data_IF_141618982429
#
_entry.id   IF_141618982429
#
_cell.length_a   1.000
_cell.length_b   1.000
_cell.length_c   1.000
_cell.angle_alpha   90.00
_cell.angle_beta   90.00
_cell.angle_gamma   90.00
#
_symmetry.space_group_name_H-M   'P 1'
#
loop_
_entity.id
_entity.type
_entity.pdbx_description
1 polymer ?
#
# COMPACT_ATOMS: atom_id res chain seq x y z
N UNK A 1 -51.24 73.00 14.93
CA UNK A 1 -50.80 72.65 14.04
C UNK A 1 -49.20 72.27 13.60
N UNK A 2 -48.42 71.41 14.37
CA UNK A 2 -47.20 70.71 14.18
C UNK A 2 -47.12 70.15 13.43
N UNK A 3 -46.35 70.01 12.08
CA UNK A 3 -46.02 69.03 11.41
C UNK A 3 -44.99 68.36 11.97
N UNK A 4 -44.62 66.66 12.36
CA UNK A 4 -43.44 66.19 12.98
C UNK A 4 -42.42 66.21 11.83
N UNK A 5 -41.28 66.91 12.26
CA UNK A 5 -39.88 67.04 11.79
C UNK A 5 -39.66 65.47 11.35
N UNK A 6 -39.86 65.06 10.18
CA UNK A 6 -38.80 63.99 9.65
C UNK A 6 -37.46 63.66 9.94
N UNK A 7 -36.17 63.59 10.58
CA UNK A 7 -35.11 63.42 10.24
C UNK A 7 -34.82 62.47 9.51
N UNK A 8 -34.47 62.65 8.00
CA UNK A 8 -33.71 62.16 7.37
C UNK A 8 -32.42 61.34 7.79
N UNK A 9 -32.44 60.45 8.27
CA UNK A 9 -31.15 59.89 8.53
C UNK A 9 -29.92 60.01 7.37
N UNK A 10 -29.47 61.03 6.79
CA UNK A 10 -28.37 61.02 6.01
C UNK A 10 -27.37 59.49 5.70
N UNK A 11 -27.61 58.67 5.36
CA UNK A 11 -26.03 57.39 5.29
C UNK A 11 -25.66 58.34 4.30
N UNK A 12 -24.09 58.44 4.73
CA UNK A 12 -23.23 58.46 3.84
C UNK A 12 -22.45 57.91 2.81
N UNK A 13 -22.92 58.43 1.17
CA UNK A 13 -22.27 57.15 0.76
C UNK A 13 -21.11 56.95 0.22
N UNK A 14 -20.71 57.80 0.88
CA UNK A 14 -18.51 57.30 1.10
C UNK A 14 -18.48 56.36 1.74
N UNK A 15 -19.45 55.80 3.06
CA UNK A 15 -19.01 55.30 4.04
C UNK A 15 -19.16 53.72 3.11
N UNK A 16 -20.53 53.37 2.55
CA UNK A 16 -20.89 52.22 1.84
C UNK A 16 -19.97 52.47 0.48
N UNK A 17 -19.89 53.19 -0.01
CA UNK A 17 -18.54 52.62 -0.85
C UNK A 17 -17.28 52.27 -0.70
N UNK A 18 -16.73 52.76 0.48
CA UNK A 18 -14.98 51.75 1.05
C UNK A 18 -16.08 50.76 1.90
N UNK A 19 -17.08 50.67 2.40
CA UNK A 19 -16.80 49.41 2.77
C UNK A 19 -17.78 47.82 1.64
N UNK A 20 -18.25 48.43 0.72
CA UNK A 20 -18.20 47.50 -0.22
C UNK A 20 -16.85 47.48 -1.07
N UNK A 21 -16.20 48.59 -1.73
CA UNK A 21 -15.26 48.22 -2.09
C UNK A 21 -13.99 46.92 -1.10
N UNK A 22 -13.91 47.41 0.26
CA UNK A 22 -13.21 46.47 0.92
C UNK A 22 -13.78 44.96 0.87
N UNK A 23 -15.39 45.11 1.46
CA UNK A 23 -15.74 43.60 0.74
C UNK A 23 -15.83 43.05 -0.11
N UNK A 24 -15.59 43.42 -1.50
CA UNK A 24 -15.25 43.26 -2.88
C UNK A 24 -13.54 42.46 -2.52
N UNK A 25 -12.63 43.20 -2.55
CA UNK A 25 -10.98 43.18 -2.62
C UNK A 25 -10.94 41.92 -1.38
N UNK A 26 -11.53 41.35 -0.75
CA UNK A 26 -11.59 40.32 0.51
C UNK A 26 -11.83 39.23 0.11
N UNK A 27 -13.19 39.44 -0.95
CA UNK A 27 -13.90 38.31 -1.63
C UNK A 27 -13.14 38.11 -2.59
N UNK A 28 -12.22 38.55 -3.58
CA UNK A 28 -11.45 38.48 -4.48
C UNK A 28 -9.98 37.68 -4.17
N UNK A 29 -9.45 38.26 -2.60
CA UNK A 29 -8.48 37.55 -2.01
C UNK A 29 -8.85 35.85 -1.73
N UNK A 30 -9.83 36.05 -0.82
CA UNK A 30 -10.43 34.33 -0.52
C UNK A 30 -10.62 33.37 -1.94
N UNK A 31 -11.24 34.31 -2.52
CA UNK A 31 -11.40 33.46 -4.41
C UNK A 31 -9.88 33.62 -4.69
N UNK A 32 -9.07 34.13 -5.01
CA UNK A 32 -7.61 34.17 -5.42
C UNK A 32 -6.85 32.59 -4.45
N UNK A 33 -6.77 33.01 -3.69
CA UNK A 33 -6.48 31.66 -2.26
C UNK A 33 -7.09 30.86 -2.74
N UNK A 34 -8.65 30.28 -2.99
CA UNK A 34 -8.92 29.32 -2.81
C UNK A 34 -8.48 28.93 -4.26
N UNK A 35 -8.76 29.37 -5.50
CA UNK A 35 -8.41 28.80 -6.58
C UNK A 35 -6.40 28.64 -6.92
N UNK A 36 -5.98 29.43 -5.89
CA UNK A 36 -4.36 28.63 -5.60
C UNK A 36 -3.80 27.33 -5.17
N UNK A 37 -5.09 27.13 -4.25
CA UNK A 37 -5.25 26.23 -3.15
C UNK A 37 -5.80 24.77 -4.13
N UNK A 38 -6.74 24.97 -4.75
CA UNK A 38 -7.49 24.12 -5.76
C UNK A 38 -6.56 23.83 -6.91
N UNK A 39 -5.64 24.62 -7.62
CA UNK A 39 -4.55 24.48 -8.57
C UNK A 39 -3.24 23.56 -7.92
N UNK A 40 -2.92 23.74 -6.56
CA UNK A 40 -1.83 23.41 -6.41
C UNK A 40 -2.11 22.24 -5.99
N UNK A 41 -3.33 21.63 -5.44
CA UNK A 41 -4.03 20.28 -4.79
C UNK A 41 -4.25 19.50 -6.53
N UNK A 42 -4.44 20.07 -7.37
CA UNK A 42 -4.62 18.95 -8.56
C UNK A 42 -3.36 18.91 -9.09
N UNK A 43 -2.63 19.99 -9.32
CA UNK A 43 -0.88 19.40 -9.34
C UNK A 43 -0.43 18.32 -8.73
N UNK A 44 -0.53 18.49 -7.75
CA UNK A 44 -0.27 17.66 -6.66
C UNK A 44 -0.48 16.15 -6.66
N UNK A 45 -2.21 15.72 -7.13
CA UNK A 45 -2.77 15.01 -7.19
C UNK A 45 -2.32 14.27 -8.85
N UNK A 46 -2.49 15.10 -9.64
CA UNK A 46 -1.42 14.85 -10.94
C UNK A 46 0.07 14.03 -10.49
N UNK A 47 1.04 14.66 -10.34
CA UNK A 47 2.05 14.72 -9.80
C UNK A 47 2.55 13.04 -9.05
N UNK A 48 1.05 12.69 -9.05
CA UNK A 48 0.72 10.79 -8.10
C UNK A 48 1.21 9.72 -9.45
N UNK A 49 0.76 10.10 -10.16
CA UNK A 49 0.94 9.75 -11.65
C UNK A 49 -0.43 8.79 -12.00
N UNK A 50 -0.35 7.94 -12.49
CA UNK A 50 -1.76 7.11 -13.05
C UNK A 50 -2.20 6.48 -11.66
N UNK A 51 -3.43 5.69 -11.32
CA UNK A 51 -3.69 5.12 -10.20
C UNK A 51 -5.67 4.91 -10.77
N UNK A 52 -6.42 4.40 -9.67
CA UNK A 52 -7.53 3.62 -9.53
C UNK A 52 -8.58 5.41 -10.26
N UNK A 53 -7.89 6.04 -9.83
CA UNK A 53 -8.82 7.55 -10.32
C UNK A 53 -8.28 8.00 -11.39
N UNK A 54 -8.90 8.45 -12.45
CA UNK A 54 -8.81 9.37 -13.60
C UNK A 54 -7.80 10.38 -13.23
N UNK A 55 -6.72 10.67 -13.71
CA UNK A 55 -6.19 11.74 -13.86
C UNK A 55 -6.81 13.45 -14.35
N UNK A 56 -8.06 13.48 -14.08
CA UNK A 56 -8.91 14.50 -14.63
C UNK A 56 -9.45 15.31 -13.60
N UNK A 57 -10.35 16.79 -13.66
CA UNK A 57 -10.28 17.31 -12.97
C UNK A 57 -11.98 16.49 -12.21
N UNK A 58 -12.29 16.15 -13.13
CA UNK A 58 -13.55 15.68 -12.24
C UNK A 58 -12.94 14.20 -11.33
N UNK A 59 -11.83 13.61 -11.85
CA UNK A 59 -10.78 12.69 -10.94
C UNK A 59 -10.57 13.36 -9.59
N UNK A 60 -10.16 14.36 -9.37
CA UNK A 60 -9.67 15.01 -8.39
C UNK A 60 -10.76 15.87 -7.70
N UNK A 61 -11.87 16.25 -8.26
CA UNK A 61 -13.27 16.50 -7.65
C UNK A 61 -13.63 14.93 -6.68
N UNK A 62 -13.74 14.18 -7.24
CA UNK A 62 -14.07 13.05 -6.54
C UNK A 62 -12.90 12.21 -5.57
N UNK A 63 -11.75 13.05 -5.67
CA UNK A 63 -10.84 12.97 -4.42
C UNK A 63 -10.95 14.02 -3.26
N UNK A 64 -11.45 15.07 -3.89
CA UNK A 64 -11.92 16.59 -2.41
C UNK A 64 -13.38 15.78 -1.89
N UNK A 65 -13.79 14.87 -2.70
CA UNK A 65 -15.02 14.26 -1.28
C UNK A 65 -14.42 13.23 -1.11
N UNK A 66 -14.10 12.27 -1.30
CA UNK A 66 -13.23 11.38 -0.95
C UNK A 66 -12.32 11.30 0.60
N UNK A 67 -11.75 12.62 0.59
CA UNK A 67 -10.90 13.20 1.48
C UNK A 67 -11.85 13.95 3.02
N UNK A 68 -13.36 13.63 2.40
CA UNK A 68 -14.12 13.80 3.98
C UNK A 68 -14.24 12.67 4.70
N UNK A 69 -14.45 11.45 3.75
CA UNK A 69 -14.57 10.51 4.12
C UNK A 69 -12.73 9.44 4.93
N UNK A 70 -11.84 10.29 4.60
CA UNK A 70 -10.51 9.76 5.21
C UNK A 70 -11.00 9.51 6.57
N UNK A 71 -9.67 8.28 7.12
CA UNK A 71 -9.19 8.13 8.41
C UNK A 71 -8.67 9.16 9.05
N UNK A 72 -9.05 9.79 10.28
CA UNK A 72 -8.20 11.19 10.82
C UNK A 72 -6.47 10.15 11.21
N UNK A 73 -6.56 9.34 11.61
CA UNK A 73 -4.76 8.51 11.56
C UNK A 73 -4.94 7.37 11.23
N UNK A 74 -4.38 7.36 10.20
CA UNK A 74 -4.15 6.21 9.19
C UNK A 74 -3.14 4.82 10.42
N UNK A 75 -2.45 5.52 11.61
CA UNK A 75 -1.89 4.76 11.77
C UNK A 75 -2.38 4.35 12.93
N UNK A 76 -3.72 4.34 13.46
CA UNK A 76 -4.39 3.74 14.44
C UNK A 76 -5.03 1.82 14.11
N UNK A 77 -4.46 1.22 14.58
CA UNK A 77 -5.57 -0.34 14.47
C UNK A 77 -6.56 -0.40 14.48
N UNK A 78 -7.23 -1.03 13.48
CA UNK A 78 -8.48 -1.29 13.26
C UNK A 78 -9.01 -2.32 14.93
N UNK A 79 -10.52 -1.99 15.02
CA UNK A 79 -10.84 -2.86 15.72
C UNK A 79 -11.12 -4.45 15.55
N UNK A 80 -11.00 -5.32 16.17
CA UNK A 80 -11.33 -6.79 15.75
C UNK A 80 -12.90 -6.97 16.61
N UNK A 81 -13.87 -7.07 15.31
CA UNK A 81 -15.06 -7.40 15.70
C UNK A 81 -15.42 -9.13 16.51
N UNK A 82 -16.57 -9.44 17.07
CA UNK A 82 -16.33 -10.48 17.75
C UNK A 82 -16.71 -11.37 16.69
N UNK A 83 -17.42 -11.26 16.15
CA UNK A 83 -17.70 -12.45 14.47
C UNK A 83 -17.07 -12.87 14.14
N UNK A 84 -15.70 -12.17 13.69
CA UNK A 84 -14.03 -12.82 13.42
C UNK A 84 -14.10 -13.94 13.51
N UNK A 85 -13.33 -14.71 13.18
CA UNK A 85 -12.78 -16.10 13.33
C UNK A 85 -11.46 -16.77 12.44
N UNK A 86 -10.62 -16.58 13.21
CA UNK A 86 -10.25 -16.75 14.40
C UNK A 86 -10.15 -14.91 14.92
N UNK A 87 -9.64 -14.91 16.17
CA UNK A 87 -9.95 -13.60 16.63
C UNK A 87 -8.02 -13.38 16.99
N UNK A 88 -7.17 -13.80 16.51
CA UNK A 88 -5.83 -13.97 16.50
C UNK A 88 -5.18 -14.07 14.85
N UNK A 89 -4.57 -13.00 14.65
CA UNK A 89 -3.42 -13.17 13.24
C UNK A 89 -2.63 -13.91 13.64
N UNK A 90 -1.80 -14.44 12.49
CA UNK A 90 -0.65 -15.26 12.36
C UNK A 90 0.95 -14.51 12.06
N UNK A 91 1.11 -13.17 12.19
CA UNK A 91 1.96 -12.44 12.10
C UNK A 91 2.33 -11.95 13.47
N UNK A 92 3.36 -12.63 14.11
CA UNK A 92 3.43 -12.82 15.59
C UNK A 92 4.98 -12.11 15.48
N UNK A 93 5.55 -13.11 15.06
CA UNK A 93 7.69 -12.56 15.27
C UNK A 93 8.02 -11.71 13.96
N UNK A 94 7.33 -10.38 13.78
CA UNK A 94 7.42 -9.76 13.16
C UNK A 94 8.58 -8.51 13.11
N UNK A 95 9.69 -8.68 12.72
CA UNK A 95 10.64 -7.57 13.57
C UNK A 95 10.23 -6.28 13.21
N UNK A 96 11.12 -5.40 14.16
CA UNK A 96 10.88 -3.81 13.86
C UNK A 96 11.36 -2.94 12.51
N UNK A 97 10.66 -2.46 12.13
CA UNK A 97 11.63 -1.92 11.02
C UNK A 97 12.59 -0.90 11.18
N UNK A 98 13.72 -0.68 10.68
CA UNK A 98 14.59 0.13 10.74
C UNK A 98 13.98 1.43 10.25
N UNK A 99 14.63 2.54 10.97
CA UNK A 99 14.40 3.96 11.18
C UNK A 99 13.04 4.38 10.94
N UNK A 100 12.89 5.89 10.76
CA UNK A 100 11.45 6.36 10.45
C UNK A 100 10.44 6.05 9.99
N UNK A 101 9.49 6.30 9.81
CA UNK A 101 8.62 5.80 8.94
C UNK A 101 8.83 7.08 7.39
N UNK A 102 8.32 6.19 6.32
CA UNK A 102 7.80 7.13 5.04
C UNK A 102 6.86 8.27 5.23
N UNK A 103 7.03 9.41 4.44
CA UNK A 103 6.24 9.95 3.88
C UNK A 103 5.31 9.49 3.02
N UNK A 104 4.18 9.62 3.25
CA UNK A 104 3.14 8.85 2.29
C UNK A 104 1.55 9.70 2.20
N UNK A 105 1.49 10.05 0.38
CA UNK A 105 0.40 11.05 0.09
C UNK A 105 -0.44 10.28 -0.84
N UNK A 106 -1.83 11.23 -0.74
CA UNK A 106 -2.54 10.62 -1.82
C UNK A 106 -4.02 9.88 -1.42
N UNK A 107 -4.54 9.32 -1.82
CA UNK A 107 -6.05 8.69 -1.35
C UNK A 107 -5.96 7.62 -2.68
N UNK A 108 -6.05 8.09 -3.72
CA UNK A 108 -6.50 6.75 -4.66
C UNK A 108 -6.11 7.48 -6.33
N UNK A 109 -4.62 7.90 -6.48
CA UNK A 109 -3.65 6.71 -6.09
C UNK A 109 -2.89 7.24 -4.52
N UNK A 110 -2.48 6.25 -3.92
CA UNK A 110 -1.89 6.52 -2.58
C UNK A 110 -0.50 6.20 -3.16
N UNK A 111 0.72 6.77 -2.43
CA UNK A 111 2.30 6.85 -2.69
C UNK A 111 3.18 6.98 -1.47
N UNK A 112 4.03 6.29 -1.68
CA UNK A 112 5.07 6.51 -0.54
C UNK A 112 6.00 7.57 -1.49
N UNK A 113 6.95 8.20 -0.76
CA UNK A 113 7.46 9.79 -1.16
C UNK A 113 8.89 9.57 -0.74
N UNK A 114 9.12 8.99 0.13
CA UNK A 114 10.60 8.55 0.44
C UNK A 114 10.92 7.69 1.12
N UNK A 115 12.04 7.25 1.56
CA UNK A 115 12.69 5.68 2.11
C UNK A 115 12.24 4.80 0.99
N UNK A 116 12.26 4.90 -0.11
CA UNK A 116 12.12 4.06 -1.16
C UNK A 116 13.16 2.91 -1.40
N UNK A 117 12.96 1.69 -1.44
CA UNK A 117 13.57 0.84 -2.25
C UNK A 117 14.26 1.05 -3.89
N UNK A 118 15.57 0.61 -3.74
CA UNK A 118 16.08 0.71 -5.68
C UNK A 118 15.13 -0.29 -6.12
N UNK A 119 15.15 -0.04 -7.45
CA UNK A 119 14.55 -0.74 -8.25
C UNK A 119 15.25 -2.20 -8.74
N UNK A 120 16.35 -2.45 -7.82
CA UNK A 120 16.94 -3.95 -7.86
C UNK A 120 16.06 -4.86 -6.45
N UNK A 121 15.38 -3.89 -5.47
CA UNK A 121 14.97 -4.47 -4.69
C UNK A 121 13.29 -4.65 -5.44
N UNK A 122 13.11 -3.75 -5.82
CA UNK A 122 11.61 -3.74 -6.12
C UNK A 122 11.60 -4.94 -7.12
N UNK A 123 12.24 -5.35 -8.17
CA UNK A 123 12.70 -6.45 -8.75
C UNK A 123 12.77 -7.72 -8.00
N UNK A 124 13.39 -7.71 -6.98
CA UNK A 124 13.76 -9.00 -6.13
C UNK A 124 12.26 -9.29 -5.63
N UNK A 125 11.24 -7.94 -4.68
CA UNK A 125 10.21 -7.86 -4.58
C UNK A 125 9.25 -8.95 -5.43
N UNK A 126 9.07 -8.26 -6.67
CA UNK A 126 8.22 -8.63 -7.78
C UNK A 126 8.42 -10.66 -7.64
N UNK A 127 9.37 -10.87 -8.20
CA UNK A 127 10.10 -12.23 -8.03
C UNK A 127 9.72 -12.94 -7.48
N UNK A 128 9.51 -12.50 -6.09
CA UNK A 128 8.82 -13.34 -4.79
C UNK A 128 7.66 -13.59 -5.06
N UNK A 129 6.49 -12.37 -5.34
CA UNK A 129 5.81 -12.33 -5.74
C UNK A 129 4.95 -13.56 -6.69
N UNK A 130 5.61 -13.26 -7.98
CA UNK A 130 5.68 -14.68 -9.18
C UNK A 130 5.97 -16.18 -8.33
N UNK A 131 7.54 -16.04 -7.49
CA UNK A 131 7.84 -17.68 -7.09
C UNK A 131 6.49 -17.99 -6.29
N UNK A 132 6.00 -17.37 -5.46
CA UNK A 132 5.06 -17.69 -4.71
C UNK A 132 3.57 -18.13 -4.90
N UNK A 133 3.53 -17.18 -6.37
CA UNK A 133 2.23 -18.26 -7.21
C UNK A 133 2.27 -19.33 -8.19
N UNK A 134 4.26 -19.52 -8.08
CA UNK A 134 4.62 -20.62 -8.77
C UNK A 134 4.48 -22.26 -7.85
N UNK A 135 5.03 -21.60 -6.75
CA UNK A 135 5.03 -22.70 -5.65
C UNK A 135 3.59 -22.79 -4.59
N UNK A 136 2.71 -22.22 -5.38
CA UNK A 136 0.79 -23.20 -4.81
C UNK A 136 0.06 -22.38 -5.69
N UNK A 137 0.93 -23.17 -7.28
CA UNK A 137 -0.27 -23.25 -8.46
C UNK A 137 -2.07 -23.60 -7.87
N UNK A 138 -2.21 -24.37 -7.18
CA UNK A 138 -3.54 -24.97 -6.90
C UNK A 138 -3.89 -23.93 -5.50
N UNK A 139 -3.40 -22.86 -5.18
CA UNK A 139 -4.20 -22.03 -4.37
C UNK A 139 -3.84 -20.23 -4.81
N UNK A 140 -3.30 -19.97 -5.39
CA UNK A 140 -2.67 -18.79 -5.87
C UNK A 140 -2.75 -18.41 -7.85
N UNK A 141 -2.86 -17.31 -7.79
CA UNK A 141 -2.48 -17.30 -9.44
C UNK A 141 -2.03 -15.51 -9.36
N UNK A 142 -1.38 -14.92 -10.07
CA UNK A 142 -0.78 -13.63 -10.91
C UNK A 142 -2.24 -13.39 -12.00
N UNK A 143 -2.26 -11.94 -11.34
CA UNK A 143 -3.46 -10.94 -12.57
C UNK A 143 -2.50 -9.69 -12.92
N UNK A 144 -3.79 -8.91 -13.27
CA UNK A 144 -3.68 -6.98 -13.60
C UNK A 144 -4.25 -6.98 -12.11
N UNK A 145 -4.22 -5.93 -11.00
CA UNK A 145 -4.82 -6.00 -10.00
C UNK A 145 -5.55 -4.46 -10.65
N UNK A 146 -6.87 -5.15 -9.54
CA UNK A 146 -8.00 -3.98 -10.10
C UNK A 146 -8.00 -2.53 -9.54
N UNK A 147 -7.31 -1.93 -8.40
CA UNK A 147 -7.23 -0.72 -7.73
C UNK A 147 -6.28 -0.11 -8.55
N UNK A 148 -5.01 -0.65 -8.70
CA UNK A 148 -3.90 -0.22 -9.71
C UNK A 148 -3.93 -1.27 -11.10
N UNK A 149 -4.52 -0.39 -12.30
CA UNK A 149 -4.74 -1.19 -13.29
C UNK A 149 -3.62 -1.51 -14.00
N UNK A 150 -2.54 -1.28 -13.77
CA UNK A 150 -0.97 -1.38 -14.43
C UNK A 150 -0.32 -2.38 -13.46
N UNK A 151 -0.54 -2.75 -12.52
CA UNK A 151 -0.03 -3.28 -11.82
C UNK A 151 -0.08 -5.09 -11.51
N UNK A 152 1.00 -5.45 -11.37
CA UNK A 152 1.10 -7.09 -11.25
C UNK A 152 0.72 -7.29 -9.66
N UNK A 153 -0.87 -8.19 -9.52
CA UNK A 153 -1.27 -8.68 -8.16
C UNK A 153 -1.22 -9.99 -8.46
N UNK A 154 -1.06 -10.56 -6.70
CA UNK A 154 -1.02 -11.73 -6.36
C UNK A 154 -2.55 -11.83 -6.22
N UNK A 155 -3.40 -12.88 -6.62
CA UNK A 155 -4.94 -13.47 -5.97
C UNK A 155 -5.01 -14.76 -5.91
N UNK A 156 -5.88 -14.92 -4.75
CA UNK A 156 -6.39 -16.06 -4.32
C UNK A 156 -7.44 -16.57 -5.45
N UNK A 157 -7.36 -18.30 -5.35
CA UNK A 157 -8.23 -19.00 -6.86
C UNK A 157 -9.57 -18.49 -6.03
N UNK A 158 -10.55 -18.77 -7.05
CA UNK A 158 -11.85 -18.32 -6.35
C UNK A 158 -12.19 -19.39 -5.29
N UNK A 159 -11.97 -20.85 -5.40
CA UNK A 159 -12.09 -22.31 -4.94
C UNK A 159 -11.77 -22.24 -3.56
N UNK A 160 -10.94 -21.24 -3.47
CA UNK A 160 -9.76 -21.05 -1.72
C UNK A 160 -10.44 -19.78 -1.26
N UNK A 161 -10.75 -19.06 -1.46
CA UNK A 161 -11.23 -18.17 -1.17
C UNK A 161 -12.04 -17.63 0.05
N UNK A 162 -11.67 -17.65 0.91
CA UNK A 162 -12.51 -17.70 2.60
C UNK A 162 -13.07 -16.20 2.89
N UNK A 163 -12.45 -15.10 2.64
CA UNK A 163 -13.04 -13.69 2.75
C UNK A 163 -13.15 -13.14 1.66
N UNK A 164 -14.24 -12.58 0.90
CA UNK A 164 -14.45 -12.11 -0.36
C UNK A 164 -14.13 -10.53 -0.18
N UNK A 165 -12.69 -10.32 0.27
CA UNK A 165 -11.74 -8.64 0.14
C UNK A 165 -11.19 -8.89 -1.48
N UNK A 166 -11.91 -7.80 -2.78
CA UNK A 166 -11.05 -7.44 -3.85
C UNK A 166 -10.69 -8.37 -4.89
N UNK A 167 -12.32 -9.19 -4.99
CA UNK A 167 -11.99 -10.25 -5.93
C UNK A 167 -10.93 -10.94 -5.65
N UNK A 168 -10.27 -11.23 -4.37
CA UNK A 168 -9.26 -12.49 -3.88
C UNK A 168 -8.01 -11.98 -4.48
N UNK A 169 -8.08 -10.88 -4.32
CA UNK A 169 -6.57 -9.99 -4.48
C UNK A 169 -5.92 -9.91 -3.18
N UNK A 170 -5.04 -10.53 -2.85
CA UNK A 170 -3.90 -10.47 -1.94
C UNK A 170 -3.05 -9.61 -1.62
N UNK A 171 -2.33 -9.58 -2.93
CA UNK A 171 -1.81 -8.14 -3.02
C UNK A 171 -1.47 -7.44 -4.24
N UNK A 172 -0.90 -5.88 -4.35
CA UNK A 172 0.01 -5.51 -5.75
C UNK A 172 0.95 -4.36 -5.10
N UNK A 173 1.99 -4.82 -6.04
CA UNK A 173 2.63 -3.84 -5.79
C UNK A 173 2.51 -2.67 -6.40
N UNK A 174 3.30 -1.20 -6.48
CA UNK A 174 3.26 -0.34 -7.17
C UNK A 174 5.05 0.03 -7.68
N UNK A 175 4.84 -0.37 -9.34
CA UNK A 175 6.08 -0.02 -9.80
C UNK A 175 6.93 1.35 -9.64
N UNK A 176 6.09 2.47 -9.58
CA UNK A 176 6.64 3.59 -9.17
C UNK A 176 7.08 3.81 -7.70
N UNK A 177 6.85 3.20 -6.41
CA UNK A 177 7.67 3.64 -5.27
C UNK A 177 7.67 2.33 -4.91
N UNK A 178 7.54 1.09 -5.14
CA UNK A 178 7.86 -0.23 -5.00
C UNK A 178 7.10 -0.57 -3.29
N UNK A 179 5.90 0.64 -2.79
CA UNK A 179 4.97 0.15 -2.35
C UNK A 179 3.86 -1.10 -2.04
N UNK A 180 3.13 -1.05 -1.61
CA UNK A 180 2.28 -2.27 -1.96
C UNK A 180 1.18 -2.16 -1.22
N UNK A 181 -0.13 -2.85 -1.81
CA UNK A 181 -1.71 -2.87 -0.80
C UNK A 181 -1.79 -4.76 -0.99
N UNK A 182 -2.68 -4.70 0.45
CA UNK A 182 -2.90 -5.85 1.03
C UNK A 182 -4.48 -5.74 1.99
N UNK A 183 -4.47 -6.74 2.23
CA UNK A 183 -5.65 -6.72 3.00
C UNK A 183 -5.43 -7.93 4.32
N UNK A 184 -5.25 -7.33 5.42
CA UNK A 184 -4.98 -8.45 6.49
C UNK A 184 -6.13 -8.66 7.09
N UNK A 185 -5.92 -9.71 8.42
CA UNK A 185 -6.42 -10.11 9.41
C UNK A 185 -6.14 -8.31 10.73
N UNK A 186 -7.38 -8.62 11.06
CA UNK A 186 -7.28 -7.12 11.66
C UNK A 186 -6.28 -6.58 13.22
N UNK A 187 -5.84 -8.26 14.02
CA UNK A 187 -4.50 -8.21 14.45
C UNK A 187 -3.47 -8.22 13.62
N UNK A 188 -3.08 -8.55 12.32
CA UNK A 188 -2.32 -8.62 11.54
C UNK A 188 -2.06 -6.97 11.27
N UNK A 189 -2.73 -6.50 11.39
CA UNK A 189 -3.08 -4.53 10.67
C UNK A 189 -1.82 -4.10 11.62
N UNK A 190 -2.58 -4.59 13.26
CA UNK A 190 -2.28 -3.65 14.13
C UNK A 190 -0.43 -4.33 14.55
N UNK A 191 0.06 -5.53 14.13
CA UNK A 191 1.15 -5.87 14.36
C UNK A 191 2.18 -5.24 13.24
N UNK A 192 1.68 -5.13 12.24
CA UNK A 192 2.53 -3.85 11.12
C UNK A 192 2.68 -2.45 11.27
N UNK A 193 1.50 -2.38 11.88
CA UNK A 193 1.53 -0.96 12.62
C UNK A 193 2.52 -0.86 13.24
N UNK A 194 2.33 -1.05 14.62
CA UNK A 194 3.19 -1.62 15.73
C UNK A 194 4.52 -1.45 15.52
N UNK A 195 4.87 -2.26 14.41
CA UNK A 195 6.20 -2.76 14.32
C UNK A 195 6.41 -1.88 13.15
N UNK A 196 6.33 -0.66 12.56
CA UNK A 196 6.45 0.36 11.48
C UNK A 196 6.56 -0.44 10.27
N UNK A 197 6.03 -1.39 9.65
CA UNK A 197 6.10 -2.17 8.43
C UNK A 197 5.04 -1.58 7.50
N UNK A 198 3.86 -0.48 7.29
CA UNK A 198 2.70 0.02 7.20
C UNK A 198 1.86 0.93 7.70
N UNK A 199 0.49 1.39 7.31
CA UNK A 199 -0.34 2.22 7.44
C UNK A 199 -1.67 1.68 7.38
N UNK A 200 -2.75 2.17 7.48
CA UNK A 200 -3.97 1.88 6.58
C UNK A 200 -4.39 2.62 5.77
N UNK A 201 -4.96 2.42 4.75
CA UNK A 201 -5.28 2.61 3.83
C UNK A 201 -6.48 3.87 4.22
N UNK A 202 -6.40 5.64 3.91
CA UNK A 202 -7.34 6.46 3.77
C UNK A 202 -8.56 5.89 4.26
N UNK A 203 -8.91 5.61 3.30
CA UNK A 203 -10.64 5.08 3.26
C UNK A 203 -10.88 3.36 3.98
N UNK A 204 -9.84 3.37 4.52
CA UNK A 204 -10.14 1.97 5.02
C UNK A 204 -10.95 2.26 6.45
N UNK A 205 -11.83 3.05 6.38
CA UNK A 205 -12.99 3.24 7.51
C UNK A 205 -13.68 1.98 8.22
N UNK A 206 -14.05 1.49 9.18
CA UNK A 206 -15.18 0.81 10.53
C UNK A 206 -16.26 0.84 10.13
N UNK A 207 -16.65 2.08 9.25
CA UNK A 207 -17.82 2.64 8.99
C UNK A 207 -19.37 2.24 8.99
N UNK A 208 -20.49 2.17 9.86
CA UNK A 208 -21.85 1.59 9.38
C UNK A 208 -22.14 1.97 8.12
N UNK A 209 -21.70 2.69 6.98
CA UNK A 209 -22.10 2.87 5.65
C UNK A 209 -21.54 1.68 5.11
N UNK A 210 -22.18 0.79 5.61
CA UNK A 210 -21.73 -0.53 4.44
C UNK A 210 -21.99 -0.77 2.95
N UNK A 211 -22.74 0.58 2.94
CA UNK A 211 -23.66 0.39 1.24
C UNK A 211 -22.45 1.24 0.39
N UNK A 212 -21.22 2.02 0.40
CA UNK A 212 -20.53 2.63 0.11
C UNK A 212 -19.02 2.20 0.61
N UNK A 213 -18.79 0.78 1.06
CA UNK A 213 -17.62 0.20 1.22
C UNK A 213 -16.87 -0.41 -0.08
N UNK A 214 -16.38 1.03 -0.47
CA UNK A 214 -15.02 0.90 -1.95
C UNK A 214 -14.00 -0.05 -1.49
N UNK A 215 -13.74 0.14 0.13
CA UNK A 215 -12.08 -0.53 0.63
C UNK A 215 -12.67 -1.34 1.63
N UNK A 216 -11.75 -2.47 2.19
CA UNK A 216 -12.10 -3.26 3.20
C UNK A 216 -11.45 -2.32 3.97
N UNK A 217 -11.93 -2.77 5.79
CA UNK A 217 -11.47 -2.05 6.85
C UNK A 217 -9.84 -1.86 6.95
N UNK A 218 -9.97 -3.15 6.94
CA UNK A 218 -8.13 -3.85 6.91
C UNK A 218 -7.18 -4.14 5.78
N UNK A 219 -7.08 -3.12 4.95
CA UNK A 219 -6.73 -2.53 3.77
C UNK A 219 -5.70 -1.69 4.23
N UNK A 220 -4.51 -2.00 3.47
CA UNK A 220 -3.26 -1.59 3.95
C UNK A 220 -2.37 -0.68 3.47
N UNK A 221 -1.43 0.04 3.37
CA UNK A 221 0.29 -0.01 2.40
C UNK A 221 0.91 -0.47 3.27
N UNK A 222 1.92 -1.42 2.54
CA UNK A 222 2.73 -1.90 3.43
C UNK A 222 3.97 -0.98 2.75
N UNK A 223 5.00 -0.44 2.99
CA UNK A 223 5.79 0.50 3.35
C UNK A 223 7.14 -0.60 1.83
N UNK A 224 7.70 -0.07 1.09
CA UNK A 224 8.47 -0.04 0.09
C UNK A 224 9.75 -0.94 0.59
N UNK A 225 10.15 -1.91 0.50
CA UNK A 225 11.12 -2.90 1.15
C UNK A 225 12.35 -1.94 0.36
N UNK A 226 13.50 -1.86 1.43
CA UNK A 226 14.89 -1.25 0.71
C UNK A 226 15.74 -1.67 1.15
N UNK A 227 16.18 -3.43 1.46
CA UNK A 227 17.03 -4.38 1.64
C UNK A 227 16.64 -5.98 1.25
N UNK A 228 17.28 -6.47 0.85
CA UNK A 228 16.57 -8.27 0.73
C UNK A 228 16.34 -8.81 2.30
N UNK A 229 16.49 -8.36 3.04
CA UNK A 229 15.72 -8.80 4.26
C UNK A 229 14.71 -8.39 4.76
N UNK A 230 14.29 -7.00 4.67
CA UNK A 230 13.18 -6.29 4.61
C UNK A 230 11.98 -6.84 3.42
N UNK A 231 12.55 -7.51 2.31
CA UNK A 231 11.88 -8.39 1.29
C UNK A 231 11.28 -9.90 2.13
N UNK A 232 11.93 -10.35 2.85
CA UNK A 232 11.75 -11.37 3.26
C UNK A 232 10.57 -10.97 4.57
N UNK A 233 10.92 -9.79 5.06
CA UNK A 233 10.05 -9.65 6.13
C UNK A 233 8.66 -9.00 5.38
N UNK A 234 8.60 -8.73 4.35
CA UNK A 234 7.24 -8.39 3.40
C UNK A 234 6.59 -9.58 3.05
N UNK A 235 7.37 -10.28 2.28
CA UNK A 235 7.05 -11.97 2.05
C UNK A 235 6.21 -12.42 3.13
N UNK A 236 6.92 -12.50 4.75
CA UNK A 236 6.09 -12.90 5.83
C UNK A 236 4.59 -12.43 5.63
N UNK A 237 4.36 -10.96 5.43
CA UNK A 237 3.27 -10.21 5.75
C UNK A 237 2.41 -10.64 4.35
N UNK A 238 2.97 -10.70 2.90
CA UNK A 238 1.88 -11.54 2.09
C UNK A 238 1.69 -12.87 2.50
N UNK A 239 2.01 -13.53 3.00
CA UNK A 239 2.00 -15.01 3.54
C UNK A 239 0.65 -14.86 4.46
N UNK A 240 0.64 -13.62 5.41
CA UNK A 240 -0.62 -13.35 6.02
C UNK A 240 -1.37 -13.28 5.47
N UNK A 241 -1.34 -12.26 4.58
CA UNK A 241 -2.53 -11.52 3.81
C UNK A 241 -3.06 -12.70 3.33
N UNK A 242 -2.12 -13.51 2.45
CA UNK A 242 -2.60 -14.68 1.25
C UNK A 242 -3.33 -15.90 2.66
N UNK A 243 -3.00 -16.26 3.63
CA UNK A 243 -3.81 -16.89 4.73
C UNK A 243 -4.98 -16.14 5.08
N UNK A 244 -5.62 -15.20 5.14
CA UNK A 244 -6.08 -14.25 5.55
C UNK A 244 -7.34 -14.20 4.63
N UNK A 245 -7.02 -14.46 3.16
CA UNK A 245 -8.02 -14.27 2.10
C UNK A 245 -8.42 -15.35 1.87
N UNK A 246 -7.60 -16.62 2.02
CA UNK A 246 -7.48 -17.93 1.59
C UNK A 246 -8.00 -18.91 2.97
N UNK A 247 -8.02 -18.63 3.76
CA UNK A 247 -8.35 -19.30 5.25
C UNK A 247 -7.32 -20.92 4.89
N UNK A 248 -6.03 -21.14 4.14
CA UNK A 248 -5.29 -21.35 3.44
C UNK A 248 -3.81 -21.07 4.67
N UNK A 249 -2.74 -21.57 5.32
CA UNK A 249 -1.86 -21.43 6.08
C UNK A 249 -0.70 -22.03 5.07
N UNK A 250 -0.34 -21.14 4.19
CA UNK A 250 0.79 -21.72 2.66
C UNK A 250 2.27 -22.17 3.45
N UNK A 251 2.38 -21.26 4.62
CA UNK A 251 3.45 -21.58 5.07
C UNK A 251 3.92 -22.83 5.88
N UNK A 252 3.13 -24.30 6.03
CA UNK A 252 3.36 -25.16 6.42
C UNK A 252 3.17 -25.75 5.10
N UNK A 253 3.12 -25.45 4.07
CA UNK A 253 3.56 -26.35 2.82
C UNK A 253 4.79 -25.72 1.70
N UNK A 254 5.52 -24.93 2.54
CA UNK A 254 6.62 -24.14 2.37
C UNK A 254 7.67 -24.71 2.85
N UNK A 255 8.30 -25.91 2.57
CA UNK A 255 9.97 -26.88 3.40
C UNK A 255 11.39 -25.36 3.72
N UNK A 256 10.98 -24.53 3.08
CA UNK A 256 11.53 -23.16 2.87
C UNK A 256 11.20 -22.12 3.65
N UNK A 257 10.07 -21.68 3.72
CA UNK A 257 9.26 -21.26 4.44
C UNK A 257 9.33 -20.70 6.30
N UNK A 258 10.80 -19.66 5.75
CA UNK A 258 11.25 -18.82 6.55
C UNK A 258 10.64 -19.22 8.30
N UNK A 259 11.42 -20.53 9.02
CA UNK A 259 11.40 -21.55 9.82
C UNK A 259 11.38 -19.60 10.93
N UNK A 260 11.05 -19.99 11.94
CA UNK A 260 11.15 -18.98 13.27
C UNK A 260 12.83 -18.83 13.91
N UNK A 261 13.55 -17.80 14.13
CA UNK A 261 14.71 -17.74 14.73
C UNK A 261 14.45 -18.54 16.53
N UNK A 262 14.49 -19.50 16.53
CA UNK A 262 14.40 -20.33 17.74
C UNK A 262 15.72 -19.78 18.57
N UNK A 263 15.25 -18.34 19.20
CA UNK A 263 16.68 -17.69 19.98
C UNK A 263 16.57 -19.40 21.25
N UNK A 264 17.68 -19.54 21.53
CA UNK A 264 18.36 -20.38 22.23
C UNK A 264 17.67 -21.24 23.31
N UNK A 265 18.14 -22.79 22.79
CA UNK A 265 18.26 -23.87 23.82
C UNK A 265 18.39 -23.54 25.40
N UNK A 266 18.15 -24.20 26.20
CA UNK A 266 18.77 -24.42 27.81
C UNK A 266 20.09 -25.12 27.95
N UNK A 267 21.18 -24.40 28.51
CA UNK A 267 22.14 -24.77 28.84
C UNK A 267 22.46 -26.09 29.93
N UNK A 268 22.62 -27.41 29.97
CA UNK A 268 23.04 -27.72 31.02
C UNK A 268 24.45 -27.43 31.39
N UNK A 269 25.03 -27.05 32.83
CA UNK A 269 26.62 -26.92 32.89
C UNK A 269 27.33 -28.43 33.32
N UNK A 270 28.04 -28.86 32.87
CA UNK A 270 28.94 -28.97 33.28
C UNK A 270 30.75 -28.81 33.00
N UNK A 271 31.05 -29.26 33.96
CA UNK A 271 32.70 -28.64 34.10
C UNK A 271 33.83 -30.09 33.30
N UNK A 272 35.18 -29.61 33.01
CA UNK A 272 36.49 -29.79 33.34
C UNK A 272 37.11 -28.78 32.22
N UNK A 273 38.23 -28.18 32.39
CA UNK A 273 39.52 -28.10 32.91
C UNK A 273 40.43 -28.77 31.92
N UNK A 274 41.51 -28.30 31.34
CA UNK A 274 42.68 -28.42 30.73
C UNK A 274 42.79 -28.91 29.06
N UNK A 275 43.01 -28.22 28.38
CA UNK A 275 44.80 -28.49 28.36
C UNK A 275 45.33 -27.86 26.81
N UNK A 276 46.14 -26.31 26.66
CA UNK A 276 47.12 -25.33 25.97
C UNK A 276 47.87 -27.13 24.92
N UNK A 277 47.62 -26.51 24.01
CA UNK A 277 48.81 -27.02 23.05
C UNK A 277 48.83 -26.76 21.65
N UNK A 278 49.06 -25.66 20.49
CA UNK A 278 49.79 -25.73 19.85
C UNK A 278 50.58 -26.37 18.68
N UNK A 279 51.15 -25.68 17.20
CA UNK A 279 51.36 -25.68 16.62
C UNK A 279 50.88 -26.21 15.16
N UNK A 280 50.72 -26.23 14.00
CA UNK A 280 51.67 -24.92 13.23
C UNK A 280 51.50 -25.37 11.64
N UNK A 281 51.61 -24.28 10.19
CA UNK A 281 52.15 -24.70 8.94
C UNK A 281 51.07 -25.74 8.11
N UNK A 282 50.74 -25.11 6.86
CA UNK A 282 51.53 -24.59 5.66
C UNK A 282 50.22 -24.34 4.56
N UNK A 283 50.48 -23.19 3.91
CA UNK A 283 50.69 -23.21 2.20
C UNK A 283 50.45 -24.17 1.57
N UNK A 284 50.12 -23.95 0.11
CA UNK A 284 50.74 -24.42 -0.87
C UNK A 284 48.91 -23.64 -2.16
N UNK A 285 49.16 -22.50 -2.76
CA UNK A 285 49.77 -22.90 -3.73
C UNK A 285 49.06 -22.85 -5.29
N UNK A 286 47.94 -22.26 -5.68
CA UNK A 286 48.23 -21.37 -6.60
C UNK A 286 47.79 -21.66 -8.23
N UNK A 287 47.14 -21.36 -9.15
CA UNK A 287 47.23 -21.44 -10.33
C UNK A 287 46.06 -22.51 -11.25
N UNK A 288 45.17 -22.15 -12.35
CA UNK A 288 45.66 -21.28 -13.11
C UNK A 288 44.13 -20.90 -14.04
N UNK A 289 44.67 -20.08 -14.69
CA UNK A 289 43.48 -19.14 -15.79
C UNK A 289 43.36 -20.42 -16.81
N UNK A 290 42.32 -20.09 -18.17
CA UNK A 290 42.65 -19.66 -19.43
C UNK A 290 40.64 -19.91 -19.98
N UNK A 291 40.42 -18.89 -20.79
CA UNK A 291 40.10 -18.66 -22.30
C UNK A 291 38.82 -19.43 -21.99
N UNK A 292 37.17 -18.61 -22.58
CA UNK A 292 37.44 -18.51 -24.09
C UNK A 292 35.91 -17.20 -24.16
N UNK A 293 36.45 -16.51 -25.32
CA UNK A 293 35.31 -16.03 -25.61
C UNK A 293 33.71 -16.06 -26.63
N UNK A 294 33.39 -15.25 -26.81
CA UNK A 294 32.16 -15.22 -27.26
C UNK A 294 31.64 -15.20 -29.05
N UNK A 295 30.64 -14.29 -29.47
CA UNK A 295 29.74 -14.21 -29.02
C UNK A 295 27.98 -14.68 -29.70
N UNK A 296 26.80 -14.86 -29.69
CA UNK A 296 25.89 -14.68 -30.83
C UNK A 296 24.70 -13.92 -30.40
N UNK A 297 23.94 -13.08 -31.09
CA UNK A 297 23.08 -12.18 -30.77
C UNK A 297 21.79 -13.18 -31.77
N UNK A 298 20.47 -12.97 -31.33
CA UNK A 298 19.39 -13.66 -32.15
C UNK A 298 18.08 -12.96 -31.41
N UNK A 299 17.37 -11.78 -32.07
CA UNK A 299 16.78 -11.96 -33.24
C UNK A 299 15.04 -11.78 -32.01
N UNK A 300 14.40 -11.08 -32.78
CA UNK A 300 13.46 -10.63 -32.33
C UNK A 300 12.13 -10.81 -33.52
N UNK A 301 11.15 -11.83 -32.63
CA UNK A 301 9.83 -11.87 -33.54
C UNK A 301 8.51 -11.95 -32.44
N UNK A 302 7.76 -10.36 -33.10
CA UNK A 302 6.97 -10.13 -32.49
C UNK A 302 5.52 -11.14 -33.13
N UNK A 303 4.60 -10.97 -32.20
CA UNK A 303 3.58 -11.13 -32.26
C UNK A 303 2.30 -10.39 -32.13
N UNK A 304 0.88 -10.27 -32.56
CA UNK A 304 0.27 -9.44 -33.05
C UNK A 304 -0.29 -8.98 -32.00
N UNK A 305 -0.83 -7.89 -31.40
CA UNK A 305 -2.18 -7.29 -30.42
C UNK A 305 -3.43 -7.15 -31.32
N UNK A 306 -4.07 -8.21 -31.00
CA UNK A 306 -5.72 -8.36 -31.45
C UNK A 306 -6.49 -7.70 -30.76
N UNK A 307 -7.20 -6.13 -31.27
CA UNK A 307 -7.47 -5.68 -30.14
C UNK A 307 -8.93 -5.48 -30.40
N UNK A 308 -9.53 -6.61 -29.78
CA UNK A 308 -10.78 -6.68 -29.38
C UNK A 308 -11.45 -5.53 -28.22
N UNK A 309 -11.98 -4.57 -28.62
CA UNK A 309 -13.22 -3.46 -27.56
C UNK A 309 -14.26 -4.17 -26.71
N UNK A 310 -13.96 -4.78 -26.03
CA UNK A 310 -15.10 -5.03 -24.69
C UNK A 310 -14.79 -4.86 -24.06
N UNK A 311 -15.01 -3.63 -23.12
CA UNK A 311 -14.96 -3.72 -21.47
C UNK A 311 -15.61 -2.28 -21.14
N UNK A 312 -17.19 -1.84 -21.35
CA UNK A 312 -17.75 -0.64 -20.17
C UNK A 312 -19.07 -1.79 -20.18
N UNK A 313 -19.01 -1.64 -18.84
CA UNK A 313 -20.33 -2.59 -17.56
C UNK A 313 -18.97 -3.67 -16.70
N UNK A 314 -18.84 -3.12 -15.65
CA UNK A 314 -18.44 -3.48 -14.64
C UNK A 314 -17.89 -3.05 -13.03
N UNK A 315 -18.54 -1.88 -13.27
CA UNK A 315 -19.05 -1.20 -11.69
C UNK A 315 -20.98 -1.26 -11.38
N UNK A 316 -21.71 -2.24 -11.96
CA UNK A 316 -23.22 -1.90 -12.07
C UNK A 316 -23.80 -3.39 -12.37
N UNK A 317 -23.44 -4.84 -11.24
CA UNK A 317 -24.56 -5.73 -11.12
C UNK A 317 -24.50 -6.08 -9.95
N UNK A 318 -24.40 -5.68 -8.61
CA UNK A 318 -25.36 -6.53 -7.65
C UNK A 318 -26.15 -5.99 -7.60
N UNK A 319 -27.39 -6.87 -8.26
CA UNK A 319 -28.95 -6.93 -7.92
C UNK A 319 -29.11 -7.84 -9.08
N UNK A 320 -29.41 -9.36 -8.91
CA UNK A 320 -30.26 -10.48 -9.53
C UNK A 320 -29.98 -11.09 -8.71
N UNK A 321 -30.16 -11.59 -7.66
CA UNK A 321 -31.20 -13.07 -6.71
C UNK A 321 -31.07 -12.43 -5.15
#
# INVERSE_FOLDING_TARGET
>A
MQLPSVVLLWQDPISSSVSSLTLFTLVALCLATFARRVRKGYHAFLALGPGGTPSTPAGYLRICVLRIFTLRNPLTPPSIPSYIQPQSGILKDLPRRAGSRPEVVGIAPQRQMTDRGSKVIYSALTATIKDLSLRHPDSLFLGTSRFEKHSTGLFSLPRCQSHLTCNGEICHSHPCDGSMHLTLHPADVKTIIEKGWGERHPLARESWWWRFRFVPPTFVLIYSPRTMEEVRCVTRIIYAASWWISGIDLRKSDPNGVLPISQGQDEPKQSSSVRKDQVRSSCSTELNATQVSGPAASDMSRFPVEEHDMTQNAILRLNTA
#
